data_IF_169472646877
#
_entry.id   IF_169472646877
#
_cell.length_a   1.000
_cell.length_b   1.000
_cell.length_c   1.000
_cell.angle_alpha   90.00
_cell.angle_beta   90.00
_cell.angle_gamma   90.00
#
_symmetry.space_group_name_H-M   'P 1'
#
loop_
_entity.id
_entity.type
_entity.pdbx_description
1 polymer ?
#
# COMPACT_ATOMS: atom_id res chain seq x y z
N UNK A 1 -10.32 32.84 -2.55
CA UNK A 1 -9.77 33.30 -1.63
C UNK A 1 -8.38 32.01 -1.76
N UNK A 2 -7.32 33.22 -2.46
CA UNK A 2 -5.83 32.24 -2.33
C UNK A 2 -5.33 32.42 -0.51
N UNK A 3 -5.14 31.58 -0.09
CA UNK A 3 -4.20 31.47 1.15
C UNK A 3 -2.59 31.20 0.35
N UNK A 4 -2.29 32.67 0.76
CA UNK A 4 -0.85 32.67 0.37
C UNK A 4 0.44 32.27 2.22
N UNK A 5 0.66 30.80 1.75
CA UNK A 5 1.11 29.99 3.13
C UNK A 5 2.36 31.19 3.04
N UNK A 6 2.68 31.98 3.41
CA UNK A 6 3.60 32.82 3.80
C UNK A 6 4.31 31.70 4.71
N UNK A 7 5.38 31.04 4.56
CA UNK A 7 6.32 29.77 5.26
C UNK A 7 6.93 31.10 6.31
N UNK A 8 6.61 31.11 7.57
CA UNK A 8 8.07 31.91 8.79
C UNK A 8 9.33 31.67 8.60
N UNK A 9 10.02 32.45 8.72
CA UNK A 9 11.62 32.50 9.21
C UNK A 9 12.15 31.31 9.50
N UNK A 10 11.43 30.47 10.22
CA UNK A 10 11.98 29.21 11.09
C UNK A 10 11.74 28.17 10.11
N UNK A 11 11.59 28.39 9.00
CA UNK A 11 11.27 26.86 7.53
C UNK A 11 12.46 26.56 7.29
N UNK A 12 12.29 25.04 7.46
CA UNK A 12 13.92 24.41 6.37
C UNK A 12 12.91 24.00 5.47
N UNK A 13 13.89 24.74 4.46
CA UNK A 13 13.60 24.16 3.23
C UNK A 13 14.53 22.89 2.71
N UNK A 14 13.60 21.92 2.51
CA UNK A 14 14.61 20.59 2.42
C UNK A 14 14.96 20.60 0.77
N UNK A 15 16.49 20.48 0.53
CA UNK A 15 17.05 20.77 -0.59
C UNK A 15 16.79 18.71 -0.85
N UNK A 16 15.93 18.76 -2.71
CA UNK A 16 16.09 17.25 -3.14
C UNK A 16 17.25 16.57 -3.13
N UNK A 17 18.66 17.48 -3.12
CA UNK A 17 19.90 17.17 -2.91
C UNK A 17 20.30 15.81 -1.67
N UNK A 18 19.29 16.57 -0.74
CA UNK A 18 19.35 15.56 0.78
C UNK A 18 18.69 13.79 0.74
N UNK A 19 17.57 13.96 -0.44
CA UNK A 19 16.78 12.71 -0.53
C UNK A 19 18.20 12.17 -1.46
N UNK A 20 19.02 11.65 -0.85
CA UNK A 20 20.06 10.68 -1.73
C UNK A 20 19.01 9.71 -2.41
N UNK A 21 19.11 9.12 -3.63
CA UNK A 21 18.50 7.95 -4.59
C UNK A 21 16.92 8.07 -4.75
N UNK A 22 16.73 9.52 -4.23
CA UNK A 22 15.55 9.91 -4.80
C UNK A 22 15.25 9.70 -6.59
N UNK A 23 13.94 9.07 -7.25
CA UNK A 23 13.47 9.19 -8.55
C UNK A 23 12.84 9.96 -8.90
N UNK A 24 12.97 10.98 -9.94
CA UNK A 24 12.21 11.67 -9.89
C UNK A 24 11.29 12.13 -11.42
N UNK A 25 10.32 11.71 -11.96
CA UNK A 25 9.91 11.95 -13.09
C UNK A 25 8.83 13.12 -13.26
N UNK A 26 8.89 13.65 -14.49
CA UNK A 26 7.51 14.64 -14.78
C UNK A 26 6.22 13.36 -15.12
N UNK A 27 5.14 13.97 -14.79
CA UNK A 27 3.75 13.12 -15.37
C UNK A 27 2.53 14.35 -15.44
N UNK A 28 2.34 14.47 -16.38
CA UNK A 28 1.54 15.96 -16.91
C UNK A 28 2.32 17.45 -16.85
N UNK A 29 2.30 18.05 -15.42
CA UNK A 29 2.17 19.16 -15.39
C UNK A 29 2.48 18.80 -13.70
N UNK A 30 2.66 17.40 -13.37
CA UNK A 30 2.93 17.02 -11.10
C UNK A 30 4.71 16.25 -11.96
N UNK A 31 5.68 17.15 -10.76
CA UNK A 31 6.81 16.37 -10.42
C UNK A 31 6.61 15.29 -9.36
N UNK A 32 6.65 14.05 -9.57
CA UNK A 32 6.68 12.87 -9.36
C UNK A 32 8.49 12.64 -8.56
N UNK A 33 7.88 12.41 -7.30
CA UNK A 33 9.31 11.78 -6.34
C UNK A 33 9.18 10.72 -5.76
N UNK A 34 10.11 9.68 -6.04
CA UNK A 34 10.24 8.49 -5.40
C UNK A 34 11.10 8.73 -4.33
N UNK A 35 10.96 8.55 -3.02
CA UNK A 35 12.57 8.36 -2.16
C UNK A 35 12.16 7.14 -1.54
N UNK A 36 13.22 5.97 -1.67
CA UNK A 36 13.55 4.67 -0.99
C UNK A 36 13.85 4.34 0.10
N UNK A 37 13.78 5.88 0.77
CA UNK A 37 13.85 5.39 2.35
C UNK A 37 13.13 3.95 3.06
N UNK A 38 12.90 3.83 4.80
CA UNK A 38 12.58 2.79 5.29
C UNK A 38 11.27 3.18 6.14
N UNK A 39 9.62 3.74 5.62
CA UNK A 39 9.69 2.93 4.17
C UNK A 39 9.76 4.09 2.88
N UNK A 40 9.16 3.58 1.91
CA UNK A 40 9.69 4.18 0.48
C UNK A 40 8.97 5.46 0.71
N UNK A 41 8.97 6.84 0.54
CA UNK A 41 7.52 8.21 0.49
C UNK A 41 8.29 8.80 -0.87
N UNK A 42 6.68 8.52 -1.55
CA UNK A 42 6.31 9.25 -2.51
C UNK A 42 5.88 10.29 -2.07
N UNK A 43 6.12 11.46 -3.08
CA UNK A 43 5.85 12.70 -3.14
C UNK A 43 5.32 13.61 -4.70
N UNK A 44 4.66 14.17 -4.76
CA UNK A 44 4.12 14.78 -6.18
C UNK A 44 4.18 16.59 -5.58
N UNK A 45 5.02 16.89 -6.47
CA UNK A 45 5.30 18.48 -6.33
C UNK A 45 4.46 19.41 -7.36
N UNK A 46 4.13 20.61 -7.61
CA UNK A 46 4.11 21.52 -8.66
C UNK A 46 5.65 21.55 -9.39
N UNK A 47 5.36 21.58 -10.73
CA UNK A 47 6.65 21.78 -11.58
C UNK A 47 7.05 23.45 -11.58
N UNK A 48 8.22 23.54 -10.68
CA UNK A 48 8.31 24.87 -10.31
C UNK A 48 9.55 25.36 -11.50
N UNK A 49 9.86 26.68 -11.91
CA UNK A 49 11.17 26.70 -12.34
C UNK A 49 12.19 26.91 -11.70
N UNK A 50 12.99 26.14 -11.16
CA UNK A 50 14.31 25.47 -9.89
C UNK A 50 14.12 24.73 -9.49
N UNK A 51 15.66 24.01 -8.98
CA UNK A 51 15.79 23.13 -8.08
C UNK A 51 14.33 22.55 -7.04
N UNK A 52 13.86 21.37 -7.71
CA UNK A 52 12.55 21.05 -6.36
C UNK A 52 12.97 21.31 -5.35
N UNK A 53 13.31 22.38 -4.67
CA UNK A 53 13.29 22.62 -3.22
C UNK A 53 11.73 22.09 -2.45
N UNK A 54 12.12 21.31 -1.18
CA UNK A 54 10.26 20.93 -0.78
C UNK A 54 10.45 21.80 0.46
N UNK A 55 9.30 23.50 0.50
CA UNK A 55 8.98 24.00 1.32
C UNK A 55 8.21 24.19 2.50
N UNK A 56 7.15 23.00 1.77
CA UNK A 56 6.30 22.97 2.32
C UNK A 56 5.06 21.38 2.10
N UNK A 57 4.42 20.97 3.20
CA UNK A 57 3.71 19.48 2.79
C UNK A 57 2.36 19.78 2.90
N UNK A 58 1.39 19.96 1.34
CA UNK A 58 -0.11 20.16 1.49
C UNK A 58 -0.66 18.74 1.77
N UNK A 59 -1.81 18.66 2.79
CA UNK A 59 -2.51 17.35 3.14
C UNK A 59 -3.94 17.70 2.60
N UNK A 60 -4.35 17.36 1.57
CA UNK A 60 -5.69 17.22 1.36
C UNK A 60 -6.68 16.84 2.29
N UNK A 61 -7.77 17.46 3.04
CA UNK A 61 -8.83 17.37 3.87
C UNK A 61 -9.81 16.09 3.12
N UNK A 62 -9.56 15.03 3.00
CA UNK A 62 -10.39 13.59 2.05
C UNK A 62 -9.99 12.65 3.02
N UNK A 63 -11.09 11.70 2.92
CA UNK A 63 -10.94 10.50 2.94
C UNK A 63 -9.81 9.96 3.66
N UNK A 64 -8.74 10.59 2.93
CA UNK A 64 -7.45 9.65 3.20
C UNK A 64 -6.38 10.38 4.10
N UNK A 65 -7.07 11.69 4.74
CA UNK A 65 -6.38 12.77 5.61
C UNK A 65 -5.15 11.75 6.63
N UNK A 66 -5.99 11.17 7.52
CA UNK A 66 -5.08 10.73 8.89
C UNK A 66 -3.88 9.51 8.16
N UNK A 67 -4.15 8.93 6.86
CA UNK A 67 -3.07 8.38 6.42
C UNK A 67 -1.98 8.95 5.40
N UNK A 68 -2.26 9.97 5.29
CA UNK A 68 -1.94 11.01 4.86
C UNK A 68 -0.60 11.82 5.73
N UNK A 69 -1.44 11.96 6.67
CA UNK A 69 -0.63 12.91 7.83
C UNK A 69 0.46 11.91 8.53
N UNK A 70 0.23 10.31 8.84
CA UNK A 70 0.98 9.74 9.01
C UNK A 70 2.17 9.60 8.20
N UNK A 71 2.07 9.95 6.61
CA UNK A 71 2.95 9.80 5.89
C UNK A 71 3.82 10.84 5.94
N UNK A 72 3.23 12.15 5.96
CA UNK A 72 4.39 13.04 6.27
C UNK A 72 4.83 13.29 7.35
N UNK A 73 4.49 12.39 8.33
CA UNK A 73 5.11 12.51 10.01
C UNK A 73 5.98 11.49 9.28
N UNK A 74 5.90 10.54 8.90
CA UNK A 74 6.97 9.50 8.50
C UNK A 74 8.22 10.31 6.96
N UNK A 75 7.75 10.60 6.62
CA UNK A 75 8.53 11.52 5.69
C UNK A 75 9.39 12.15 6.76
N UNK A 76 9.32 13.37 7.22
CA UNK A 76 9.58 14.26 8.26
C UNK A 76 10.53 13.38 9.15
N UNK A 77 10.03 12.42 9.56
CA UNK A 77 11.13 11.39 10.55
C UNK A 77 12.24 11.11 9.91
N UNK A 78 12.37 10.18 9.00
CA UNK A 78 13.06 9.82 8.11
C UNK A 78 14.47 11.14 7.66
N UNK A 79 13.69 12.25 6.94
CA UNK A 79 14.56 13.32 6.90
C UNK A 79 15.36 13.80 8.14
N UNK A 80 15.07 13.43 8.91
CA UNK A 80 16.02 13.66 10.14
C UNK A 80 16.52 12.94 10.84
N UNK A 81 16.74 11.29 9.58
CA UNK A 81 17.70 10.32 10.44
C UNK A 81 16.65 9.36 11.62
N UNK A 82 15.54 9.44 12.23
CA UNK A 82 14.92 9.04 13.03
C UNK A 82 13.89 8.21 12.64
N UNK A 83 13.62 6.40 13.29
CA UNK A 83 13.10 5.99 12.91
C UNK A 83 11.70 5.97 12.69
N UNK A 84 11.20 5.23 11.64
CA UNK A 84 9.59 6.00 11.16
C UNK A 84 8.68 5.48 12.51
N UNK A 85 8.48 4.79 12.88
CA UNK A 85 7.66 4.31 13.87
C UNK A 85 6.45 3.60 13.44
N UNK A 86 5.64 3.46 14.17
CA UNK A 86 4.41 2.26 13.83
C UNK A 86 4.30 2.84 12.76
N UNK A 87 3.45 2.01 11.69
CA UNK A 87 2.36 3.03 10.30
C UNK A 87 1.13 2.80 11.06
N UNK A 88 0.28 3.71 10.63
CA UNK A 88 -1.12 4.27 10.61
C UNK A 88 -1.52 3.21 9.67
N UNK A 89 -2.51 2.67 10.28
CA UNK A 89 -3.62 1.66 9.12
C UNK A 89 -2.19 0.39 8.91
N UNK A 90 -1.03 0.31 10.04
CA UNK A 90 -0.92 -1.24 9.84
C UNK A 90 -1.33 -2.10 9.93
N UNK A 91 -1.53 -3.73 8.70
CA UNK A 91 -2.42 -4.33 8.47
C UNK A 91 -1.97 -5.08 10.15
N UNK A 92 -3.29 -5.89 10.35
CA UNK A 92 -2.86 -7.11 11.77
C UNK A 92 -1.95 -8.12 11.16
N UNK A 93 -1.27 -8.89 11.84
CA UNK A 93 -0.67 -10.18 11.36
C UNK A 93 -2.00 -10.83 11.08
N UNK A 94 -2.37 -11.38 11.85
CA UNK A 94 -3.64 -12.14 11.30
C UNK A 94 -3.45 -11.68 9.40
N UNK A 95 -4.47 -10.92 9.35
CA UNK A 95 -5.14 -10.22 8.37
C UNK A 95 -3.37 -10.73 6.89
N UNK A 96 -2.35 -9.76 7.22
CA UNK A 96 -1.61 -9.93 6.28
C UNK A 96 -1.20 -11.41 5.85
N UNK A 97 -1.18 -12.09 6.68
CA UNK A 97 -0.75 -14.14 6.38
C UNK A 97 -2.17 -14.14 5.86
N UNK A 98 -3.30 -14.04 5.93
CA UNK A 98 -4.74 -14.01 4.92
C UNK A 98 -4.37 -13.33 3.65
N UNK A 99 -4.32 -12.66 3.25
CA UNK A 99 -3.85 -11.81 2.23
C UNK A 99 -2.86 -12.24 1.14
N UNK A 100 -1.74 -13.27 1.86
CA UNK A 100 -0.67 -13.67 1.48
C UNK A 100 -1.36 -15.17 1.16
N UNK A 101 -1.80 -15.81 1.83
CA UNK A 101 -2.52 -16.72 1.81
C UNK A 101 -3.54 -17.06 0.59
N UNK A 102 -4.01 -16.04 0.31
CA UNK A 102 -5.18 -15.88 -0.70
C UNK A 102 -3.82 -15.46 -1.94
N UNK A 103 -3.17 -15.02 -1.94
CA UNK A 103 -2.28 -14.24 -3.12
C UNK A 103 -1.42 -15.34 -3.67
N UNK A 104 -1.10 -16.21 -2.78
CA UNK A 104 -0.28 -17.62 -3.50
C UNK A 104 -1.55 -18.83 -4.03
N UNK A 105 -2.62 -18.39 -3.12
CA UNK A 105 -3.92 -19.50 -4.06
C UNK A 105 -3.70 -19.05 -5.22
N UNK A 106 -4.02 -17.71 -5.44
CA UNK A 106 -4.34 -17.37 -6.40
C UNK A 106 -3.17 -17.60 -7.50
N UNK A 107 -1.98 -17.29 -7.38
CA UNK A 107 -0.90 -17.57 -8.78
C UNK A 107 -0.68 -18.85 -8.29
N UNK A 108 -1.01 -20.01 -7.47
CA UNK A 108 -0.60 -21.71 -7.86
C UNK A 108 -2.14 -21.96 -8.85
N UNK A 109 -3.57 -21.08 -8.93
CA UNK A 109 -4.29 -21.58 -9.98
C UNK A 109 -3.96 -21.15 -11.20
N UNK A 110 -3.44 -20.09 -11.56
CA UNK A 110 -2.97 -19.15 -12.83
C UNK A 110 -1.84 -20.64 -13.21
N UNK A 111 -0.65 -20.45 -12.44
CA UNK A 111 -0.07 -21.80 -13.14
C UNK A 111 -0.25 -23.17 -13.20
N UNK A 112 -1.62 -23.54 -12.93
CA UNK A 112 -2.78 -24.83 -13.16
C UNK A 112 -2.96 -25.17 -12.27
N UNK A 113 -2.49 -25.53 -10.84
CA UNK A 113 -2.57 -26.24 -9.70
C UNK A 113 -3.76 -26.42 -9.73
N UNK A 114 -4.16 -28.06 -9.60
CA UNK A 114 -5.56 -28.15 -9.12
C UNK A 114 -5.93 -28.07 -7.66
N UNK A 115 -7.55 -27.76 -7.47
CA UNK A 115 -7.92 -27.41 -5.82
C UNK A 115 -7.49 -28.35 -4.43
N UNK A 116 -7.24 -29.37 -4.81
CA UNK A 116 -6.69 -30.77 -3.81
C UNK A 116 -5.18 -30.20 -4.04
N UNK A 117 -4.20 -30.13 -5.34
CA UNK A 117 -2.88 -29.86 -4.72
C UNK A 117 -3.07 -28.57 -4.38
N UNK A 118 -3.58 -27.08 -4.17
CA UNK A 118 -3.90 -25.75 -3.51
C UNK A 118 -3.40 -26.51 -1.93
N UNK A 119 -5.13 -27.20 -1.80
CA UNK A 119 -5.33 -27.63 -0.08
C UNK A 119 -4.06 -28.34 0.05
N UNK A 120 -3.12 -29.45 -0.12
CA UNK A 120 -2.26 -30.43 0.32
C UNK A 120 -0.92 -29.36 0.33
N UNK A 121 -0.75 -27.63 -0.66
CA UNK A 121 0.69 -27.34 0.00
C UNK A 121 -0.11 -25.98 0.70
N UNK A 122 -1.01 -25.61 0.49
CA UNK A 122 -1.33 -24.32 1.47
C UNK A 122 -1.77 -24.58 2.93
N UNK A 123 -2.45 -25.99 2.68
CA UNK A 123 -3.69 -25.84 4.21
C UNK A 123 -3.35 -26.88 4.95
N UNK A 124 -2.83 -27.87 4.38
CA UNK A 124 -2.68 -29.30 4.66
C UNK A 124 -1.31 -29.27 5.37
N UNK A 125 -1.03 -30.68 6.26
CA UNK A 125 0.15 -31.17 6.54
C UNK A 125 0.55 -32.50 6.07
N UNK A 126 0.04 -32.83 4.90
CA UNK A 126 -0.44 -33.99 4.42
C UNK A 126 -0.54 -34.19 2.95
N UNK A 127 -0.37 -35.70 2.26
CA UNK A 127 -1.00 -35.31 0.87
C UNK A 127 -2.50 -35.83 0.99
N UNK A 128 -3.44 -35.60 0.15
CA UNK A 128 -5.11 -36.28 0.33
C UNK A 128 -4.96 -37.00 -0.89
N UNK A 129 -5.31 -38.08 -0.31
CA UNK A 129 -5.68 -39.25 -1.47
C UNK A 129 -6.69 -38.55 -2.43
N UNK A 130 -6.49 -38.72 -3.56
CA UNK A 130 -7.64 -38.54 -4.67
C UNK A 130 -8.77 -39.17 -4.62
N UNK A 131 -9.19 -40.27 -4.30
CA UNK A 131 -10.69 -40.74 -3.42
C UNK A 131 -11.35 -39.90 -2.33
N UNK A 132 -10.34 -39.14 -1.33
CA UNK A 132 -11.16 -38.80 0.03
C UNK A 132 -11.56 -37.55 -0.47
N UNK A 133 -10.69 -36.63 -1.66
CA UNK A 133 -10.87 -35.08 -1.98
C UNK A 133 -12.38 -34.54 -2.50
N UNK A 134 -13.43 -35.66 -2.70
CA UNK A 134 -14.59 -35.36 -3.62
C UNK A 134 -15.18 -34.51 -2.29
N UNK A 135 -15.47 -35.06 -0.94
CA UNK A 135 -16.31 -34.97 0.45
C UNK A 135 -14.92 -34.29 1.20
N UNK A 136 -13.90 -34.03 0.94
CA UNK A 136 -12.84 -33.04 1.53
C UNK A 136 -12.73 -31.77 2.44
N UNK A 137 -13.14 -31.94 3.61
CA UNK A 137 -13.42 -30.72 3.73
C UNK A 137 -12.63 -29.02 3.44
N UNK A 138 -11.56 -29.89 3.06
CA UNK A 138 -10.42 -28.33 2.74
C UNK A 138 -10.99 -27.71 1.00
N UNK A 139 -11.52 -28.59 0.64
CA UNK A 139 -12.16 -28.13 -0.74
C UNK A 139 -12.72 -26.62 -0.63
N UNK A 140 -13.69 -26.28 0.50
CA UNK A 140 -14.86 -25.20 0.54
C UNK A 140 -13.88 -24.43 1.14
N UNK A 141 -12.68 -24.69 2.14
CA UNK A 141 -11.44 -23.84 2.33
C UNK A 141 -11.19 -23.20 1.18
N UNK A 142 -10.50 -24.31 0.13
CA UNK A 142 -9.76 -23.93 -1.01
C UNK A 142 -10.36 -22.61 -2.10
N UNK A 143 -12.07 -23.05 -1.71
CA UNK A 143 -12.75 -22.39 -3.39
C UNK A 143 -13.12 -20.65 -2.50
N UNK A 144 -12.95 -20.97 -1.19
CA UNK A 144 -13.32 -19.47 0.07
C UNK A 144 -12.16 -18.45 0.03
N UNK A 145 -11.01 -19.00 -0.58
CA UNK A 145 -9.92 -18.54 -0.32
C UNK A 145 -9.80 -17.63 -1.95
N UNK A 146 -10.03 -18.75 -3.04
CA UNK A 146 -9.61 -18.32 -4.26
C UNK A 146 -11.10 -17.11 -4.49
N UNK A 147 -11.86 -17.35 -3.64
CA UNK A 147 -13.34 -16.02 -4.47
C UNK A 147 -12.71 -14.79 -3.70
N UNK A 148 -12.02 -14.84 -2.45
CA UNK A 148 -11.28 -13.88 -1.82
C UNK A 148 -9.90 -13.02 -2.24
N UNK A 149 -9.18 -14.38 -3.13
CA UNK A 149 -8.18 -14.23 -4.08
C UNK A 149 -8.18 -13.28 -5.16
N UNK A 150 -9.34 -13.44 -5.97
CA UNK A 150 -10.17 -13.14 -7.23
C UNK A 150 -10.59 -11.71 -7.10
N UNK A 151 -11.12 -11.35 -5.52
CA UNK A 151 -11.52 -9.72 -5.50
C UNK A 151 -10.39 -9.28 -5.00
N UNK A 152 -9.30 -9.58 -4.25
CA UNK A 152 -7.92 -8.76 -3.99
C UNK A 152 -7.46 -8.70 -5.38
N UNK A 153 -7.24 -9.60 -6.41
CA UNK A 153 -6.42 -8.94 -7.56
C UNK A 153 -7.69 -8.24 -8.51
N UNK A 154 -9.21 -8.50 -8.66
CA UNK A 154 -10.03 -7.59 -9.38
C UNK A 154 -9.63 -5.91 -8.54
N UNK A 155 -8.79 -5.53 -7.93
CA UNK A 155 -8.78 -4.19 -7.69
C UNK A 155 -9.04 -4.24 -6.20
N UNK A 156 -9.66 -4.93 -5.44
CA UNK A 156 -9.18 -4.82 -3.88
C UNK A 156 -8.20 -4.63 -3.28
N UNK A 157 -7.05 -5.13 -3.92
CA UNK A 157 -6.12 -4.80 -3.28
C UNK A 157 -5.90 -3.12 -2.52
N UNK A 158 -6.11 -2.43 -3.45
CA UNK A 158 -6.33 -0.86 -3.08
C UNK A 158 -6.92 -0.33 -2.30
N UNK A 159 -8.25 -0.89 -1.08
CA UNK A 159 -8.86 -0.60 -0.39
C UNK A 159 -7.57 -1.29 0.69
N UNK A 160 -6.31 -1.84 1.02
CA UNK A 160 -5.42 -2.13 1.86
C UNK A 160 -4.92 -0.40 1.83
N UNK A 161 -4.69 0.44 0.65
CA UNK A 161 -3.84 1.56 0.88
C UNK A 161 -4.74 2.65 1.86
N UNK A 162 -5.69 2.51 2.27
CA UNK A 162 -6.99 3.64 2.71
C UNK A 162 -7.32 2.84 4.04
N UNK A 163 -6.72 1.54 4.45
CA UNK A 163 -7.21 0.81 5.59
C UNK A 163 -6.16 1.39 7.17
N UNK A 164 -6.88 1.54 8.27
CA UNK A 164 -8.40 0.88 8.11
C UNK A 164 -9.85 1.44 8.22
N UNK A 165 -9.38 2.38 7.36
CA UNK A 165 -10.47 3.05 6.42
C UNK A 165 -10.84 2.34 5.47
N UNK A 166 -12.68 2.42 5.11
CA UNK A 166 -12.32 1.86 3.57
C UNK A 166 -12.35 2.70 2.50
N UNK A 167 -11.95 2.95 1.43
CA UNK A 167 -12.49 3.77 0.10
C UNK A 167 -14.40 3.78 0.45
N UNK A 168 -14.53 5.19 1.55
CA UNK A 168 -15.82 5.34 1.81
C UNK A 168 -16.01 6.54 0.60
N UNK A 169 -16.70 5.79 -0.50
CA UNK A 169 -17.68 6.39 -1.23
C UNK A 169 -18.78 5.46 -1.91
N UNK A 170 -19.49 5.02 -0.64
CA UNK A 170 -21.16 5.48 -1.46
C UNK A 170 -20.86 6.50 -2.78
N UNK A 171 -20.91 6.48 -4.32
CA UNK A 171 -20.60 7.23 -5.11
C UNK A 171 -21.59 8.01 -4.67
N UNK A 172 -21.39 9.35 -4.48
CA UNK A 172 -22.40 10.86 -5.18
C UNK A 172 -22.74 11.24 -6.08
N UNK A 173 -23.99 9.87 -6.38
CA UNK A 173 -24.72 10.44 -7.58
C UNK A 173 -25.05 11.62 -7.28
#
# INVERSE_FOLDING_TARGET
MQIHSSVGPSHQTVRLSRLSSASIWKQAEELHILWPASPTHGLVAESRDGPPDIDAILLPLDDAFETRLDAARRFWRALNGRPPGPAYGALPQQTNVRHILNLRAHDARRAGATYRRIAEVLLSRGSIAPRDWRDHHLRHKVRAILRRADRLVAGGCRDLLFYPHSRSQKSRR
#
